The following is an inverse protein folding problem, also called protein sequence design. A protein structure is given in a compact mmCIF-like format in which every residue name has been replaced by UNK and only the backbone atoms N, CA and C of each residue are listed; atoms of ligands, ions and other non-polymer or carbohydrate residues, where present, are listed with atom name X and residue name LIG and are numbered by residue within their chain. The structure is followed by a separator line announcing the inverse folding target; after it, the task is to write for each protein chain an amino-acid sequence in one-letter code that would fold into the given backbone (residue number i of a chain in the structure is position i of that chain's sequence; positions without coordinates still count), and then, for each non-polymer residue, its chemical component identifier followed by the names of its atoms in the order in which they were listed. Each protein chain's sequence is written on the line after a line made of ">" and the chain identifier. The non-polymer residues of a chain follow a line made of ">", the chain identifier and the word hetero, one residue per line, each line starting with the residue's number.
data_IF_981832537377
#
_entry.id   IF_981832537377
#
_cell.length_a   1.000
_cell.length_b   1.000
_cell.length_c   1.000
_cell.angle_alpha   90.00
_cell.angle_beta   90.00
_cell.angle_gamma   90.00
#
_symmetry.space_group_name_H-M   'P 1'
#
loop_
_entity.id
_entity.type
_entity.pdbx_description
1 polymer ?
#
# COMPACT_ATOMS: atom_id res chain seq x y z
N UNK A 1 -12.76 -25.60 24.97
CA UNK A 1 -12.40 -26.45 23.60
C UNK A 1 -13.43 -25.64 22.94
N UNK A 2 -13.10 -24.29 22.33
CA UNK A 2 -14.08 -23.60 21.64
C UNK A 2 -13.02 -22.43 20.46
N UNK A 3 -11.92 -22.50 20.69
CA UNK A 3 -10.61 -21.68 19.75
C UNK A 3 -10.10 -22.03 18.61
N UNK A 4 -10.04 -23.86 18.75
CA UNK A 4 -8.89 -23.91 17.86
C UNK A 4 -9.73 -23.74 16.47
N UNK A 5 -11.29 -24.49 16.38
CA UNK A 5 -12.36 -24.62 15.18
C UNK A 5 -12.35 -23.39 14.66
N UNK A 6 -12.67 -22.15 15.71
CA UNK A 6 -12.76 -20.82 15.23
C UNK A 6 -11.44 -19.94 14.60
N UNK A 7 -10.41 -20.65 14.82
CA UNK A 7 -9.28 -19.45 14.57
C UNK A 7 -8.88 -20.91 13.26
N UNK A 8 -8.92 -22.03 12.98
CA UNK A 8 -9.09 -22.36 11.52
C UNK A 8 -9.68 -22.39 10.26
N UNK A 9 -10.94 -22.09 11.01
CA UNK A 9 -11.98 -21.26 9.93
C UNK A 9 -11.73 -20.00 9.78
N UNK A 10 -11.18 -18.79 10.58
CA UNK A 10 -10.97 -17.30 10.56
C UNK A 10 -9.54 -17.76 9.62
N UNK A 11 -8.24 -18.63 9.36
CA UNK A 11 -7.14 -18.66 8.53
C UNK A 11 -7.98 -18.83 7.36
N UNK A 12 -8.79 -20.02 7.30
CA UNK A 12 -9.09 -20.25 5.86
C UNK A 12 -9.81 -19.33 5.53
N UNK A 13 -10.81 -18.79 5.72
CA UNK A 13 -12.01 -17.74 5.14
C UNK A 13 -10.78 -16.35 4.81
N UNK A 14 -9.24 -15.99 5.30
CA UNK A 14 -8.56 -15.34 5.11
C UNK A 14 -7.69 -15.59 3.93
N UNK A 15 -7.11 -17.15 3.69
CA UNK A 15 -6.30 -17.06 2.81
C UNK A 15 -7.54 -17.41 1.14
N UNK A 16 -8.98 -17.80 1.62
CA UNK A 16 -9.82 -17.73 0.43
C UNK A 16 -9.69 -16.24 -0.56
N UNK A 17 -10.14 -15.05 0.72
CA UNK A 17 -10.17 -13.89 0.93
C UNK A 17 -9.12 -13.56 -0.13
N UNK A 18 -7.63 -13.83 0.46
CA UNK A 18 -6.86 -13.36 -0.39
C UNK A 18 -6.77 -13.59 -1.46
N UNK A 19 -6.97 -15.33 -2.04
CA UNK A 19 -7.16 -15.63 -3.31
C UNK A 19 -7.86 -14.98 -4.11
N UNK A 20 -8.58 -14.35 -3.66
CA UNK A 20 -10.03 -13.36 -4.34
C UNK A 20 -9.29 -12.31 -4.56
N UNK A 21 -8.75 -11.44 -4.08
CA UNK A 21 -7.78 -9.80 -4.06
C UNK A 21 -7.42 -10.56 -4.96
N UNK A 22 -6.36 -11.35 -5.46
CA UNK A 22 -4.78 -11.21 -6.48
C UNK A 22 -5.11 -11.63 -8.17
N UNK A 23 -6.56 -11.41 -8.41
CA UNK A 23 -6.79 -12.03 -9.46
C UNK A 23 -7.29 -10.78 -10.52
N UNK A 24 -7.74 -9.82 -10.48
CA UNK A 24 -8.04 -8.57 -11.12
C UNK A 24 -7.29 -7.51 -11.75
N UNK A 25 -5.81 -7.14 -11.22
CA UNK A 25 -5.02 -6.23 -11.76
C UNK A 25 -4.85 -4.90 -10.92
N UNK A 26 -4.19 -4.21 -10.53
CA UNK A 26 -4.08 -2.76 -9.56
C UNK A 26 -5.31 -2.49 -9.72
N UNK A 27 -6.16 -2.42 -8.30
CA UNK A 27 -7.40 -1.39 -8.26
C UNK A 27 -7.26 -0.41 -8.67
N UNK A 28 -7.76 -0.09 -9.34
CA UNK A 28 -8.11 1.69 -10.08
C UNK A 28 -7.36 2.64 -9.72
N UNK A 29 -7.83 2.85 -8.37
CA UNK A 29 -7.22 3.80 -7.43
C UNK A 29 -5.83 3.51 -7.64
N UNK A 30 -5.02 2.52 -7.42
CA UNK A 30 -3.49 2.21 -7.14
C UNK A 30 -2.75 2.63 -8.34
N UNK A 31 -3.51 2.84 -9.26
CA UNK A 31 -3.00 3.18 -10.56
C UNK A 31 -2.56 4.51 -11.35
N UNK A 32 -3.62 5.34 -10.29
CA UNK A 32 -3.40 6.64 -9.98
C UNK A 32 -2.41 7.18 -9.47
N UNK A 33 -2.30 6.77 -7.95
CA UNK A 33 -0.82 7.26 -7.32
C UNK A 33 0.10 6.60 -7.77
N UNK A 34 0.49 5.19 -9.10
CA UNK A 34 1.91 4.99 -9.65
C UNK A 34 2.18 5.93 -10.95
N UNK A 35 1.11 6.23 -11.29
CA UNK A 35 0.92 7.16 -12.55
C UNK A 35 1.38 8.70 -12.07
N UNK A 36 1.23 8.95 -10.84
CA UNK A 36 1.39 10.59 -10.26
C UNK A 36 3.33 10.18 -10.31
N UNK A 37 3.68 9.24 -9.60
CA UNK A 37 4.69 9.07 -8.73
C UNK A 37 6.02 8.26 -10.27
N UNK A 38 5.55 8.05 -11.40
CA UNK A 38 5.90 7.89 -12.59
C UNK A 38 6.12 9.32 -13.14
N UNK A 39 5.60 10.15 -12.97
CA UNK A 39 5.35 11.47 -13.88
C UNK A 39 6.41 12.52 -13.26
N UNK A 40 6.08 12.44 -12.07
CA UNK A 40 7.10 13.02 -10.52
C UNK A 40 8.53 12.67 -10.94
N UNK A 41 8.95 10.85 -10.90
CA UNK A 41 9.90 10.83 -11.51
C UNK A 41 10.75 11.23 -12.97
N UNK A 42 10.05 10.88 -13.58
CA UNK A 42 10.20 11.55 -15.16
C UNK A 42 10.13 13.22 -15.01
N UNK A 43 10.04 14.00 -14.04
CA UNK A 43 10.33 15.31 -13.95
C UNK A 43 9.28 16.56 -14.68
N UNK A 44 8.05 15.27 -14.90
CA UNK A 44 6.66 16.40 -15.15
C UNK A 44 5.64 16.80 -14.45
N UNK A 45 6.22 16.97 -13.40
CA UNK A 45 5.89 17.32 -11.74
C UNK A 45 4.52 16.19 -11.86
N UNK A 46 3.82 16.44 -10.30
CA UNK A 46 2.82 15.86 -9.69
C UNK A 46 1.73 15.95 -10.37
N UNK A 47 1.10 15.21 -11.82
CA UNK A 47 0.16 15.56 -12.26
C UNK A 47 0.19 13.95 -13.55
N UNK A 48 -1.50 13.70 -13.91
CA UNK A 48 -1.38 12.52 -14.36
C UNK A 48 -1.56 12.48 -15.67
N UNK A 49 -2.28 13.77 -16.40
CA UNK A 49 -1.79 13.89 -17.89
C UNK A 49 -0.42 15.25 -17.61
N UNK A 50 0.51 14.98 -18.46
CA UNK A 50 1.53 16.00 -18.68
C UNK A 50 0.92 17.29 -19.32
N UNK A 51 0.91 18.68 -18.57
CA UNK A 51 0.48 19.39 -19.63
C UNK A 51 -0.97 20.10 -18.60
N UNK A 52 -1.61 18.99 -17.68
CA UNK A 52 -2.88 19.30 -17.23
C UNK A 52 -2.58 19.72 -15.71
N UNK A 53 -2.80 20.71 -14.65
CA UNK A 53 -2.60 21.19 -13.47
C UNK A 53 -3.79 20.46 -12.74
N UNK A 54 -3.98 19.37 -12.04
CA UNK A 54 -5.48 19.24 -11.54
C UNK A 54 -4.77 18.36 -10.29
N UNK A 55 -5.82 18.78 -9.23
CA UNK A 55 -5.34 18.41 -7.79
C UNK A 55 -5.71 17.23 -7.71
N UNK A 56 -5.19 15.65 -7.48
CA UNK A 56 -5.87 14.47 -7.23
C UNK A 56 -4.96 13.33 -6.39
N UNK A 57 -3.63 14.13 -6.13
CA UNK A 57 -2.68 13.36 -5.20
C UNK A 57 -2.93 13.23 -3.59
N UNK A 58 -4.20 12.29 -3.68
CA UNK A 58 -4.90 11.98 -1.73
C UNK A 58 -3.30 11.40 -1.00
N UNK A 59 -2.68 10.75 -1.71
CA UNK A 59 -1.48 9.62 -0.65
C UNK A 59 -0.41 10.08 -1.00
N UNK A 60 -0.14 11.27 -0.65
CA UNK A 60 1.40 12.11 -1.12
C UNK A 60 2.17 11.69 -0.71
N UNK A 61 2.61 11.34 0.58
CA UNK A 61 3.78 10.52 1.15
C UNK A 61 4.01 9.07 0.09
N UNK A 62 2.79 8.68 -0.08
CA UNK A 62 2.93 7.14 -0.51
C UNK A 62 3.66 7.12 -2.11
N UNK A 63 3.16 8.44 -2.93
CA UNK A 63 3.34 8.40 -4.05
C UNK A 63 4.71 9.21 -3.81
N UNK A 64 5.11 9.70 -3.26
CA UNK A 64 6.48 10.13 -2.96
C UNK A 64 7.54 9.33 -2.92
N UNK A 65 7.64 8.27 -2.33
CA UNK A 65 8.09 7.08 -2.24
C UNK A 65 8.10 6.37 -2.99
N UNK A 66 7.21 6.49 -4.10
CA UNK A 66 6.79 5.13 -5.18
C UNK A 66 8.19 6.29 -6.45
N UNK A 67 7.96 7.71 -6.50
CA UNK A 67 8.84 8.07 -6.87
C UNK A 67 10.38 8.07 -6.81
N UNK A 68 10.43 8.15 -5.89
CA UNK A 68 11.80 7.59 -5.41
C UNK A 68 12.53 6.29 -6.04
N UNK A 69 11.08 5.34 -5.68
CA UNK A 69 12.09 4.19 -6.27
C UNK A 69 11.38 4.15 -7.96
N UNK A 70 11.01 5.05 -8.47
CA UNK A 70 10.61 5.00 -9.77
C UNK A 70 11.91 5.86 -10.63
N UNK A 71 12.48 6.72 -9.98
CA UNK A 71 13.44 7.27 -10.14
C UNK A 71 14.93 6.69 -10.63
N UNK A 72 15.06 5.28 -9.36
CA UNK A 72 15.86 4.72 -9.52
C UNK A 72 15.68 3.42 -10.66
N UNK A 73 14.61 3.99 -11.25
CA UNK A 73 14.66 2.74 -12.75
C UNK A 73 13.86 1.50 -11.47
N UNK A 74 12.92 1.33 -10.76
CA UNK A 74 12.31 0.35 -10.82
C UNK A 74 10.68 0.77 -11.36
N UNK A 75 10.70 -0.58 -12.37
CA UNK A 75 9.37 -0.48 -13.22
C UNK A 75 7.98 -1.15 -12.11
N UNK A 76 8.49 -2.20 -11.40
CA UNK A 76 7.25 -2.80 -11.00
C UNK A 76 6.83 -2.24 -9.84
N UNK A 77 6.24 -0.78 -9.76
CA UNK A 77 5.46 -0.02 -8.41
C UNK A 77 4.24 -0.67 -7.92
N UNK A 78 3.90 -1.48 -8.68
CA UNK A 78 2.58 -2.13 -7.96
C UNK A 78 2.84 -3.26 -7.12
N UNK A 79 4.65 -4.05 -7.13
CA UNK A 79 5.02 -4.43 -5.65
C UNK A 79 5.42 -3.25 -4.32
N UNK A 80 6.15 -2.45 -5.11
CA UNK A 80 7.02 -1.27 -4.28
C UNK A 80 5.64 -1.10 -3.25
N UNK A 81 4.51 -0.38 -3.78
CA UNK A 81 3.22 0.15 -3.44
C UNK A 81 2.62 -0.94 -2.43
N UNK A 82 2.45 -2.47 -2.73
CA UNK A 82 1.89 -3.70 -1.74
C UNK A 82 3.01 -3.64 -0.55
N UNK A 83 4.15 -3.47 -0.51
CA UNK A 83 5.62 -3.66 0.47
C UNK A 83 5.64 -2.69 1.37
N UNK A 84 5.30 -1.09 0.94
CA UNK A 84 5.16 -0.45 1.22
C UNK A 84 3.56 -0.57 2.70
N UNK A 85 2.60 -0.71 1.83
CA UNK A 85 1.46 -1.22 2.84
C UNK A 85 1.15 -2.14 3.72
N UNK A 86 2.31 -3.19 3.66
CA UNK A 86 2.24 -4.35 4.58
C UNK A 86 2.99 -3.55 5.78
N UNK A 87 4.30 -3.18 5.05
CA UNK A 87 5.14 -2.41 6.08
C UNK A 87 4.72 -1.14 7.26
N UNK A 88 3.97 -0.71 6.49
CA UNK A 88 3.04 0.25 7.52
C UNK A 88 1.86 -0.37 8.31
N UNK A 89 1.50 -1.41 7.86
CA UNK A 89 0.43 -1.91 8.56
C UNK A 89 1.55 -2.69 9.86
N UNK A 90 2.21 -3.26 9.50
CA UNK A 90 3.33 -4.41 10.74
C UNK A 90 3.99 -3.20 11.49
N UNK A 91 4.32 -1.56 11.00
CA UNK A 91 4.99 -0.75 11.95
C UNK A 91 3.43 -0.18 13.08
N UNK A 92 2.32 -0.55 12.34
CA UNK A 92 1.04 0.42 13.33
C UNK A 92 0.59 -0.54 14.31
N UNK A 93 1.09 -2.26 13.72
CA UNK A 93 0.78 -2.87 15.23
C UNK A 93 1.70 -3.26 15.98
N UNK A 94 2.81 -3.05 15.75
CA UNK A 94 3.80 -2.69 16.66
C UNK A 94 4.23 -1.57 17.24
N UNK A 95 3.61 -0.45 16.93
CA UNK A 95 3.43 0.96 17.90
C UNK A 95 2.23 0.30 18.61
N UNK A 96 0.88 0.49 17.60
CA UNK A 96 -0.24 -0.39 18.82
C UNK A 96 0.43 -1.08 20.09
N UNK A 97 0.95 -2.25 20.02
CA UNK A 97 1.23 -3.13 20.73
C UNK A 97 1.97 -2.30 21.73
N UNK A 98 3.14 -1.87 21.58
CA UNK A 98 4.19 -0.92 22.44
C UNK A 98 3.22 -0.16 23.65
N UNK A 99 2.48 0.79 23.08
CA UNK A 99 2.02 1.94 23.56
C UNK A 99 1.10 1.26 24.78
N UNK A 100 0.31 -0.02 23.97
CA UNK A 100 -0.75 -0.84 25.26
C UNK A 100 0.42 -1.45 26.48
N UNK A 101 1.25 -1.68 26.19
CA UNK A 101 2.38 -1.94 27.46
C UNK A 101 2.46 -1.22 28.06
N UNK A 102 2.43 0.01 27.86
CA UNK A 102 2.86 1.63 29.06
C UNK A 102 1.78 1.48 29.63
N UNK A 103 0.62 1.16 29.02
CA UNK A 103 -0.55 2.24 29.90
C UNK A 103 -0.83 0.80 30.92
N UNK A 104 -0.38 -0.38 30.81
CA UNK A 104 -0.68 -1.58 31.71
C UNK A 104 0.27 -1.71 32.59
N UNK A 105 1.02 -0.99 32.65
CA UNK A 105 2.13 -0.27 34.19
C UNK A 105 1.66 0.57 34.56
#
# INVERSE_FOLDING_TARGET
>A
MGVLPAFVASVAVSTAGWWGLRMTGPVDDAYITMTYARNLAAGRGIVFNPGEIVEGCTAFLHMALLAGFAKFGVVRLDVVSILLGITAWAATFALAFRLWRTHRQ
#
